data_IF_612816038655
#
_entry.id   IF_612816038655
#
_cell.length_a   1.000
_cell.length_b   1.000
_cell.length_c   1.000
_cell.angle_alpha   90.00
_cell.angle_beta   90.00
_cell.angle_gamma   90.00
#
_symmetry.space_group_name_H-M   'P 1'
#
loop_
_entity.id
_entity.type
_entity.pdbx_description
1 polymer ?
#
# COMPACT_ATOMS: atom_id res chain seq x y z
N UNK A 1 31.59 60.14 -47.96
CA UNK A 1 30.64 60.00 -48.36
C UNK A 1 29.60 58.33 -47.82
N UNK A 2 29.28 58.67 -46.66
CA UNK A 2 27.52 57.99 -47.32
C UNK A 2 28.24 56.60 -47.69
N UNK A 3 27.22 55.38 -46.96
CA UNK A 3 26.21 54.56 -46.05
C UNK A 3 25.78 54.05 -45.01
N UNK A 4 24.99 54.93 -44.20
CA UNK A 4 24.87 53.71 -43.11
C UNK A 4 23.51 52.64 -43.78
N UNK A 5 23.89 51.19 -43.50
CA UNK A 5 22.88 50.55 -43.89
C UNK A 5 22.38 49.63 -42.42
N UNK A 6 21.16 50.78 -41.90
CA UNK A 6 20.17 49.98 -40.60
C UNK A 6 19.27 48.52 -40.70
N UNK A 7 19.74 47.73 -40.09
CA UNK A 7 19.10 46.36 -40.04
C UNK A 7 18.13 46.30 -39.42
N UNK A 8 16.65 46.48 -39.91
CA UNK A 8 15.66 46.34 -38.94
C UNK A 8 15.61 44.37 -38.23
N UNK A 9 16.06 44.11 -37.33
CA UNK A 9 15.28 42.58 -36.98
C UNK A 9 14.00 42.72 -36.61
N UNK A 10 12.96 42.27 -37.63
CA UNK A 10 11.67 42.14 -37.60
C UNK A 10 11.18 40.66 -36.65
N UNK A 11 10.95 41.34 -35.24
CA UNK A 11 10.81 39.94 -34.23
C UNK A 11 9.05 40.31 -34.74
N UNK A 12 9.25 38.51 -35.41
CA UNK A 12 7.67 37.77 -35.33
C UNK A 12 7.29 36.82 -33.82
N UNK A 13 6.10 37.71 -33.11
CA UNK A 13 6.04 37.23 -32.31
C UNK A 13 4.76 36.45 -32.19
N UNK A 14 5.21 35.11 -32.67
CA UNK A 14 4.12 33.55 -32.69
C UNK A 14 3.21 33.58 -31.73
N UNK A 15 2.23 34.28 -31.41
CA UNK A 15 1.80 33.64 -30.23
C UNK A 15 0.67 32.62 -30.62
N UNK A 16 1.53 31.61 -29.96
CA UNK A 16 0.83 30.06 -29.63
C UNK A 16 0.03 30.18 -28.83
N UNK A 17 -1.51 30.33 -29.02
CA UNK A 17 -2.39 30.40 -27.95
C UNK A 17 -2.35 28.52 -27.72
N UNK A 18 -2.12 28.13 -26.27
CA UNK A 18 -2.21 27.07 -25.80
C UNK A 18 -4.04 26.72 -25.69
N UNK A 19 -4.49 26.36 -26.36
CA UNK A 19 -5.62 26.09 -26.19
C UNK A 19 -6.00 24.99 -24.53
N UNK A 20 -5.89 25.57 -23.21
CA UNK A 20 -5.89 24.47 -22.50
C UNK A 20 -7.47 24.04 -22.25
N UNK A 21 -7.38 22.54 -22.96
CA UNK A 21 -8.41 21.72 -22.89
C UNK A 21 -8.80 21.95 -21.46
N UNK A 22 -9.89 21.90 -21.13
CA UNK A 22 -9.84 21.92 -19.54
C UNK A 22 -10.44 20.28 -19.19
N UNK A 23 -9.36 19.20 -18.78
CA UNK A 23 -9.53 18.39 -18.40
C UNK A 23 -10.64 18.21 -17.33
N UNK A 24 -11.99 18.01 -17.83
CA UNK A 24 -13.10 17.38 -16.93
C UNK A 24 -12.54 16.31 -16.61
N UNK A 25 -12.02 16.33 -14.78
CA UNK A 25 -11.82 15.14 -14.13
C UNK A 25 -13.26 14.19 -14.34
N UNK A 26 -12.81 13.63 -14.72
CA UNK A 26 -13.51 12.11 -15.96
C UNK A 26 -13.62 10.96 -13.51
N UNK A 27 -14.60 11.46 -12.97
CA UNK A 27 -14.72 10.40 -11.76
C UNK A 27 -14.70 8.83 -12.10
N UNK A 28 -13.54 8.04 -11.52
CA UNK A 28 -13.67 7.25 -11.88
C UNK A 28 -14.94 6.83 -11.94
N UNK A 29 -15.56 5.81 -13.17
CA UNK A 29 -16.85 5.29 -13.03
C UNK A 29 -16.82 3.92 -12.75
N UNK A 30 -17.52 3.96 -11.05
CA UNK A 30 -17.77 3.41 -10.00
C UNK A 30 -19.54 2.83 -10.98
N UNK A 31 -19.10 1.46 -11.06
CA UNK A 31 -20.24 0.57 -11.43
C UNK A 31 -21.99 1.01 -10.29
N UNK A 32 -22.77 1.91 -9.97
CA UNK A 32 -23.40 2.64 -9.19
C UNK A 32 -24.67 1.53 -8.34
N UNK A 33 -23.80 0.12 -8.66
CA UNK A 33 -25.46 -0.50 -8.19
C UNK A 33 -25.33 -1.80 -8.04
N UNK A 34 -23.65 -2.23 -7.33
CA UNK A 34 -23.20 -3.17 -6.74
C UNK A 34 -23.51 -3.43 -5.22
N UNK A 35 -24.51 -4.22 -4.76
CA UNK A 35 -24.06 -4.72 -3.53
C UNK A 35 -23.01 -4.22 -2.63
N UNK A 36 -22.62 -4.12 -1.38
CA UNK A 36 -21.58 -3.63 -0.50
C UNK A 36 -21.09 -5.36 -0.34
N UNK A 37 -19.40 -5.54 -0.12
CA UNK A 37 -19.45 -6.87 0.14
C UNK A 37 -19.73 -6.59 1.81
N UNK A 38 -19.35 -7.72 2.01
CA UNK A 38 -20.00 -7.54 4.01
C UNK A 38 -18.64 -8.40 4.40
N UNK A 39 -17.64 -7.75 4.99
CA UNK A 39 -16.93 -8.70 6.09
C UNK A 39 -17.36 -8.86 7.85
N UNK A 40 -17.18 -9.44 8.15
CA UNK A 40 -17.39 -10.02 9.61
C UNK A 40 -16.53 -8.68 10.64
N UNK A 41 -17.01 -8.26 11.48
CA UNK A 41 -16.13 -7.10 12.04
C UNK A 41 -15.42 -7.56 13.02
N UNK A 42 -15.66 -8.95 13.14
CA UNK A 42 -14.52 -9.45 14.06
C UNK A 42 -13.21 -9.75 13.65
N UNK A 43 -13.03 -9.28 12.55
CA UNK A 43 -11.70 -9.09 11.75
C UNK A 43 -11.22 -8.13 12.16
N UNK A 44 -11.42 -6.47 13.08
CA UNK A 44 -11.01 -5.79 13.80
C UNK A 44 -9.99 -6.57 15.27
N UNK A 45 -10.79 -7.66 15.85
CA UNK A 45 -10.59 -8.26 17.13
C UNK A 45 -9.48 -8.80 17.32
N UNK A 46 -8.14 -8.25 16.79
CA UNK A 46 -6.76 -8.46 16.32
C UNK A 46 -6.36 -8.40 17.83
N UNK A 47 -5.93 -7.89 18.78
CA UNK A 47 -5.74 -7.66 20.10
C UNK A 47 -6.14 -9.15 21.05
N UNK A 48 -6.38 -9.80 20.56
CA UNK A 48 -7.11 -11.45 21.13
C UNK A 48 -6.01 -12.56 20.60
N UNK A 49 -5.17 -12.07 19.45
CA UNK A 49 -4.12 -12.88 18.42
C UNK A 49 -2.87 -12.47 19.23
N UNK A 50 -2.11 -13.17 19.60
CA UNK A 50 -0.71 -13.15 19.98
C UNK A 50 -0.02 -12.54 18.92
N UNK A 51 1.12 -11.24 19.02
CA UNK A 51 2.35 -10.57 18.13
C UNK A 51 2.76 -11.69 17.88
N UNK A 52 3.40 -12.16 16.34
CA UNK A 52 4.09 -13.10 15.76
C UNK A 52 5.07 -12.49 15.04
N UNK A 53 6.55 -12.27 16.09
CA UNK A 53 7.89 -11.66 15.22
C UNK A 53 8.16 -12.79 13.93
N UNK A 54 8.41 -11.74 12.47
CA UNK A 54 8.48 -12.11 11.63
C UNK A 54 10.28 -11.93 11.74
N UNK A 55 10.97 -12.93 12.30
CA UNK A 55 12.36 -13.15 12.04
C UNK A 55 12.82 -14.33 10.53
N UNK A 56 14.26 -13.69 10.40
CA UNK A 56 14.99 -14.94 9.77
C UNK A 56 16.19 -14.08 9.19
N UNK A 57 17.16 -15.26 9.01
CA UNK A 57 18.52 -14.69 8.24
C UNK A 57 18.63 -13.90 7.39
N UNK A 58 17.79 -14.66 5.98
CA UNK A 58 18.03 -14.22 4.44
C UNK A 58 17.22 -12.73 4.34
N UNK A 59 17.87 -11.82 3.40
CA UNK A 59 17.20 -10.64 2.70
C UNK A 59 15.84 -10.64 2.46
N UNK A 60 15.43 -10.03 2.94
CA UNK A 60 13.74 -9.73 2.96
C UNK A 60 12.51 -10.95 3.35
N UNK A 61 13.59 -11.13 4.53
CA UNK A 61 12.53 -12.34 6.08
C UNK A 61 12.41 -11.30 6.43
N UNK A 62 12.62 -10.68 7.07
CA UNK A 62 12.34 -9.37 8.25
C UNK A 62 11.18 -8.34 7.84
N UNK A 63 10.09 -8.52 8.54
CA UNK A 63 9.37 -7.73 8.23
C UNK A 63 8.47 -7.36 9.85
N UNK A 64 7.61 -6.84 9.98
CA UNK A 64 7.01 -6.11 11.14
C UNK A 64 5.29 -6.43 10.43
N UNK A 65 4.22 -7.30 11.30
CA UNK A 65 3.07 -7.71 10.96
C UNK A 65 1.79 -7.65 11.95
N UNK A 66 0.96 -6.76 11.65
CA UNK A 66 -0.43 -6.81 12.49
C UNK A 66 -1.27 -7.99 12.07
N UNK A 67 -0.99 -8.61 12.85
CA UNK A 67 -1.81 -10.27 12.51
C UNK A 67 -3.32 -10.45 12.78
N UNK A 68 -4.09 -10.76 11.71
CA UNK A 68 -5.77 -11.03 11.56
C UNK A 68 -6.41 -12.37 11.59
N UNK A 69 -7.65 -12.81 12.54
CA UNK A 69 -7.77 -14.01 11.94
C UNK A 69 -8.61 -14.51 10.97
N UNK A 70 -7.94 -15.06 9.76
CA UNK A 70 -7.45 -15.46 8.61
C UNK A 70 -9.25 -15.82 8.64
N UNK A 71 -9.77 -16.63 9.38
CA UNK A 71 -11.28 -17.06 9.44
C UNK A 71 -12.30 -15.98 9.10
N UNK A 72 -12.46 -14.52 9.33
CA UNK A 72 -13.13 -13.29 9.44
C UNK A 72 -12.37 -12.69 7.52
N UNK A 73 -11.53 -13.17 6.95
CA UNK A 73 -11.24 -12.49 5.96
C UNK A 73 -11.29 -13.53 4.88
N UNK A 74 -11.31 -14.96 5.12
CA UNK A 74 -11.61 -16.25 4.03
C UNK A 74 -12.59 -15.95 3.79
N UNK A 75 -13.92 -15.71 4.11
CA UNK A 75 -14.88 -15.50 3.72
C UNK A 75 -15.08 -14.47 2.28
N UNK A 76 -14.14 -13.62 2.56
CA UNK A 76 -14.11 -12.36 1.20
C UNK A 76 -13.22 -12.38 -0.05
N UNK A 77 -12.37 -13.32 0.66
CA UNK A 77 -11.34 -14.01 -0.63
C UNK A 77 -12.54 -15.13 -1.54
N UNK A 78 -12.79 -15.86 -1.05
CA UNK A 78 -13.75 -16.77 -1.43
C UNK A 78 -14.86 -16.91 -2.51
N UNK A 79 -15.45 -15.44 -1.81
CA UNK A 79 -16.02 -14.94 -3.25
C UNK A 79 -15.98 -13.65 -4.26
N UNK A 80 -14.40 -13.34 -3.82
CA UNK A 80 -14.19 -12.29 -4.45
C UNK A 80 -13.40 -13.48 -5.83
N UNK A 81 -12.86 -14.37 -5.62
CA UNK A 81 -12.24 -15.31 -6.17
C UNK A 81 -13.44 -16.51 -7.10
N UNK A 82 -14.73 -16.30 -6.85
CA UNK A 82 -15.52 -16.65 -6.83
C UNK A 82 -16.27 -16.18 -8.11
N UNK A 83 -15.96 -14.81 -8.17
CA UNK A 83 -16.61 -13.61 -8.93
C UNK A 83 -15.85 -13.48 -9.91
N UNK A 84 -16.26 -13.56 -10.78
CA UNK A 84 -15.74 -12.89 -12.23
C UNK A 84 -15.88 -11.39 -12.64
N UNK A 85 -16.21 -10.57 -11.94
CA UNK A 85 -16.15 -8.91 -12.36
C UNK A 85 -15.05 -9.03 -10.74
N UNK A 86 -14.98 -9.21 -9.65
CA UNK A 86 -13.83 -8.80 -8.87
C UNK A 86 -12.63 -9.41 -8.99
N UNK A 87 -12.78 -10.37 -9.66
CA UNK A 87 -11.10 -10.98 -9.96
C UNK A 87 -10.71 -10.86 -11.40
N UNK A 88 -11.33 -10.26 -12.18
CA UNK A 88 -10.60 -10.19 -13.79
C UNK A 88 -10.78 -11.56 -14.27
N UNK A 89 -11.69 -12.68 -14.17
CA UNK A 89 -11.54 -13.40 -14.59
C UNK A 89 -10.30 -14.69 -14.48
N UNK A 90 -9.23 -13.84 -13.25
CA UNK A 90 -8.44 -14.68 -12.68
C UNK A 90 -8.35 -15.44 -11.12
N UNK A 91 -8.14 -16.56 -10.93
CA UNK A 91 -8.06 -17.55 -9.85
C UNK A 91 -6.33 -16.82 -9.50
N UNK A 92 -7.19 -17.04 -8.16
CA UNK A 92 -6.50 -16.24 -7.06
C UNK A 92 -6.11 -17.34 -6.40
N UNK A 93 -4.63 -17.01 -5.82
CA UNK A 93 -3.65 -17.80 -4.66
C UNK A 93 -3.78 -17.10 -3.56
N UNK A 94 -4.41 -17.83 -2.36
CA UNK A 94 -4.04 -17.18 -1.04
C UNK A 94 -2.80 -18.14 0.09
N UNK A 95 -2.70 -17.15 0.60
CA UNK A 95 -1.36 -17.91 2.07
C UNK A 95 -2.26 -18.45 3.05
N UNK A 96 -3.32 -18.43 3.29
CA UNK A 96 -4.41 -18.60 4.18
C UNK A 96 -3.87 -18.25 5.65
N UNK A 97 -3.45 -16.75 5.61
CA UNK A 97 -3.47 -15.68 6.49
C UNK A 97 -3.61 -14.36 6.27
N UNK A 98 -3.63 -13.93 7.34
CA UNK A 98 -4.44 -12.37 6.96
C UNK A 98 -2.98 -11.81 7.70
N UNK A 99 -2.41 -10.50 7.23
CA UNK A 99 -1.87 -9.63 8.01
C UNK A 99 -1.85 -8.24 7.27
N UNK A 100 -1.79 -6.63 7.87
CA UNK A 100 -1.65 -5.98 7.64
C UNK A 100 0.23 -5.64 7.61
N UNK A 101 1.01 -5.67 7.01
CA UNK A 101 2.37 -5.32 7.03
C UNK A 101 2.59 -3.95 6.98
N UNK A 102 3.21 -3.86 8.37
CA UNK A 102 3.53 -2.75 8.88
C UNK A 102 4.93 -2.02 8.75
N UNK A 103 6.15 -2.66 8.46
CA UNK A 103 7.29 -2.47 8.31
C UNK A 103 7.37 -3.05 7.54
N UNK A 104 7.92 -3.29 5.92
CA UNK A 104 8.12 -3.88 5.01
C UNK A 104 9.35 -4.22 4.66
N UNK A 105 9.79 -5.65 4.25
CA UNK A 105 10.99 -6.13 4.14
C UNK A 105 11.79 -5.36 3.23
N UNK A 106 12.11 -4.38 2.38
CA UNK A 106 12.63 -3.79 1.68
C UNK A 106 12.81 -2.39 2.69
N UNK A 107 11.97 -1.73 3.66
CA UNK A 107 11.89 -0.61 4.35
C UNK A 107 12.97 -0.98 6.00
N UNK A 108 12.99 -2.22 5.63
CA UNK A 108 13.73 -3.08 7.22
C UNK A 108 15.22 -3.03 6.29
N UNK A 109 15.17 -3.79 5.36
CA UNK A 109 16.51 -4.73 5.02
C UNK A 109 17.33 -3.45 4.15
N UNK A 110 16.67 -2.44 3.58
CA UNK A 110 17.27 -1.03 2.90
C UNK A 110 17.63 0.05 3.51
N UNK A 111 16.95 0.48 4.81
CA UNK A 111 16.60 1.80 5.20
C UNK A 111 16.86 1.25 6.81
N UNK A 112 16.23 0.82 7.41
CA UNK A 112 16.38 0.59 8.85
C UNK A 112 17.77 -0.24 9.55
N UNK A 113 18.00 -1.50 8.85
CA UNK A 113 18.97 -2.25 9.59
C UNK A 113 20.42 -1.66 8.88
N UNK A 114 20.45 -1.06 7.71
CA UNK A 114 21.91 -0.19 7.82
C UNK A 114 21.81 0.91 8.68
N UNK A 115 20.98 1.62 9.28
CA UNK A 115 21.19 2.37 10.21
C UNK A 115 21.36 2.04 11.50
N UNK A 116 21.45 0.50 12.07
CA UNK A 116 21.96 -0.37 13.09
C UNK A 116 20.50 -0.36 14.09
N UNK A 117 19.04 -0.42 13.24
CA UNK A 117 18.03 -0.32 14.26
C UNK A 117 17.95 -2.32 13.90
N UNK A 118 17.58 -2.86 14.76
CA UNK A 118 17.54 -4.69 14.53
C UNK A 118 16.27 -4.76 14.65
N UNK A 119 15.49 -5.79 14.03
CA UNK A 119 14.26 -6.39 14.22
C UNK A 119 13.60 -6.60 15.56
N UNK A 120 15.01 -6.98 16.60
CA UNK A 120 14.78 -7.29 17.69
C UNK A 120 13.99 -5.82 18.69
N UNK A 121 14.48 -5.08 18.05
CA UNK A 121 13.86 -3.61 18.94
C UNK A 121 12.93 -2.98 18.26
N UNK A 122 12.29 -3.54 17.00
CA UNK A 122 11.07 -3.04 16.32
C UNK A 122 9.90 -3.97 16.55
N UNK A 123 10.32 -5.13 17.01
CA UNK A 123 9.82 -6.68 18.07
C UNK A 123 9.42 -6.16 19.29
N UNK A 124 10.07 -5.34 20.11
CA UNK A 124 10.31 -4.60 21.33
C UNK A 124 9.21 -3.92 21.41
N UNK A 125 9.17 -2.47 19.97
CA UNK A 125 8.36 -1.89 20.15
C UNK A 125 6.81 -2.27 19.93
N UNK A 126 6.94 -3.33 18.99
CA UNK A 126 5.43 -3.57 18.76
C UNK A 126 4.64 -4.43 20.00
N UNK A 127 5.53 -5.19 20.84
CA UNK A 127 4.84 -5.90 22.03
C UNK A 127 4.55 -4.48 23.30
N UNK A 128 4.95 -3.51 23.26
CA UNK A 128 5.09 -2.36 24.59
C UNK A 128 3.72 -2.54 24.76
N UNK A 129 3.41 -2.78 26.48
CA UNK A 129 2.45 -3.11 27.24
C UNK A 129 1.67 -1.63 27.18
N UNK A 130 1.81 -0.61 26.66
CA UNK A 130 1.24 0.64 26.85
C UNK A 130 0.28 0.92 25.38
N UNK A 131 0.93 0.73 24.62
CA UNK A 131 0.33 0.51 23.09
C UNK A 131 0.92 -0.79 22.10
N UNK A 132 0.44 -1.52 22.64
CA UNK A 132 0.96 -3.21 21.33
C UNK A 132 0.05 -2.73 20.15
N UNK A 133 1.33 -3.47 18.82
CA UNK A 133 0.58 -3.42 17.85
C UNK A 133 -1.04 -4.29 17.41
N UNK A 134 -0.91 -5.33 18.00
CA UNK A 134 -2.08 -5.79 18.05
C UNK A 134 -3.49 -5.14 18.52
N UNK A 135 -3.22 -4.09 19.46
CA UNK A 135 -4.40 -3.27 19.69
C UNK A 135 -4.93 -2.29 19.00
N UNK A 136 -3.93 -2.34 17.97
CA UNK A 136 -4.04 -0.71 16.90
C UNK A 136 -5.26 -0.92 15.87
N UNK A 137 -5.90 0.31 16.10
CA UNK A 137 -7.42 0.27 15.16
C UNK A 137 -6.52 0.48 14.05
N UNK A 138 -7.55 0.18 13.21
CA UNK A 138 -7.88 0.36 11.42
C UNK A 138 -9.29 0.40 11.19
N UNK A 139 -9.73 0.71 9.95
CA UNK A 139 -10.98 0.32 9.43
C UNK A 139 -11.09 -0.15 7.68
N UNK A 140 -11.97 -0.55 7.40
CA UNK A 140 -11.85 -0.65 5.85
C UNK A 140 -12.55 0.29 5.21
N UNK A 141 -11.47 0.57 3.95
CA UNK A 141 -12.20 1.66 3.01
C UNK A 141 -13.00 1.09 1.76
N UNK A 142 -12.42 0.19 0.89
CA UNK A 142 -12.81 -0.55 0.20
C UNK A 142 -12.23 -2.08 -0.35
N UNK A 143 -12.82 -2.56 -1.26
CA UNK A 143 -11.83 -3.74 -2.14
C UNK A 143 -11.21 -3.26 -2.75
N UNK A 144 -9.74 -3.57 -3.02
CA UNK A 144 -8.94 -2.92 -4.36
C UNK A 144 -8.12 -4.03 -4.96
N UNK A 145 -7.82 -3.28 -6.38
CA UNK A 145 -7.13 -4.80 -7.19
C UNK A 145 -6.15 -3.48 -7.97
N UNK A 146 -5.03 -4.63 -8.20
CA UNK A 146 -4.20 -3.86 -8.98
C UNK A 146 -3.53 -5.09 -9.89
N UNK A 147 -3.15 -4.38 -10.80
CA UNK A 147 -2.70 -5.52 -11.95
C UNK A 147 -1.35 -4.77 -12.52
N UNK A 148 -0.23 -5.64 -12.78
CA UNK A 148 0.82 -5.76 -13.68
C UNK A 148 1.17 -6.09 -14.81
N UNK A 149 2.16 -5.94 -16.28
CA UNK A 149 2.85 -7.45 -16.36
C UNK A 149 4.24 -7.19 -16.01
N UNK A 150 4.92 -7.87 -15.52
CA UNK A 150 5.85 -7.81 -14.85
C UNK A 150 6.76 -7.74 -16.33
N UNK A 151 8.14 -7.44 -16.27
CA UNK A 151 9.20 -7.31 -16.95
C UNK A 151 9.95 -8.15 -16.39
N UNK A 152 11.02 -8.58 -17.04
CA UNK A 152 11.11 -8.91 -18.46
C UNK A 152 10.20 -9.99 -19.44
N UNK A 153 9.50 -10.82 -18.51
CA UNK A 153 9.05 -11.75 -19.08
C UNK A 153 7.85 -11.76 -19.33
N UNK A 154 6.92 -10.80 -19.31
CA UNK A 154 5.82 -9.74 -19.85
C UNK A 154 4.37 -10.77 -19.15
N UNK A 155 4.86 -10.98 -17.63
CA UNK A 155 3.69 -11.87 -16.97
C UNK A 155 2.68 -11.35 -16.41
N UNK A 156 1.54 -11.37 -16.54
CA UNK A 156 0.69 -10.77 -16.30
C UNK A 156 0.26 -10.96 -14.62
N UNK A 157 0.20 -9.83 -13.81
CA UNK A 157 -0.13 -10.20 -12.13
C UNK A 157 -0.89 -9.99 -11.66
N UNK A 158 -1.79 -10.34 -11.15
CA UNK A 158 -2.94 -9.30 -10.41
C UNK A 158 -2.57 -9.39 -9.11
N UNK A 159 -2.95 -8.43 -7.86
CA UNK A 159 -3.34 -9.27 -6.79
C UNK A 159 -4.72 -8.62 -6.19
N UNK A 160 -5.47 -8.48 -4.98
CA UNK A 160 -6.76 -7.75 -4.56
C UNK A 160 -6.57 -7.79 -3.11
N UNK A 161 -6.98 -7.00 -2.62
CA UNK A 161 -6.37 -6.68 -1.55
C UNK A 161 -7.61 -5.96 -0.40
N UNK A 162 -7.98 -5.64 0.70
CA UNK A 162 -8.54 -4.94 1.57
C UNK A 162 -7.56 -3.57 1.50
N UNK A 163 -8.48 -2.33 1.31
CA UNK A 163 -7.79 -1.14 1.39
C UNK A 163 -8.18 -0.57 2.92
N UNK A 164 -7.22 -0.53 3.28
CA UNK A 164 -7.90 0.33 4.94
C UNK A 164 -7.93 1.57 5.53
N UNK A 165 -8.33 1.77 6.18
CA UNK A 165 -8.60 3.75 6.75
C UNK A 165 -8.47 3.81 8.13
N UNK A 166 -8.43 4.53 8.77
CA UNK A 166 -8.58 5.27 10.11
C UNK A 166 -7.28 4.13 10.98
N UNK A 167 -6.53 4.19 10.13
CA UNK A 167 -5.10 3.47 10.91
C UNK A 167 -4.15 4.06 11.54
N UNK A 168 -4.29 5.80 12.21
CA UNK A 168 -3.47 6.62 12.82
C UNK A 168 -2.57 5.19 14.39
N UNK A 169 -3.36 4.48 14.83
CA UNK A 169 -2.23 3.74 15.67
C UNK A 169 -1.56 2.97 15.05
N UNK A 170 -1.50 2.55 13.97
CA UNK A 170 0.01 1.46 13.33
C UNK A 170 0.63 2.86 12.57
N UNK A 171 0.33 4.11 12.85
CA UNK A 171 1.02 5.31 11.79
C UNK A 171 2.15 5.50 13.21
N UNK A 172 1.45 5.92 14.63
CA UNK A 172 1.98 5.97 15.80
C UNK A 172 2.96 5.13 16.02
N UNK A 173 3.00 3.43 15.79
CA UNK A 173 3.90 2.67 15.90
C UNK A 173 5.18 2.81 14.61
N UNK A 174 5.13 3.49 13.50
CA UNK A 174 5.55 3.50 12.66
C UNK A 174 6.77 4.91 13.00
N UNK A 175 5.95 5.89 13.35
CA UNK A 175 6.40 6.99 14.38
C UNK A 175 7.53 6.66 15.21
N UNK A 176 7.26 5.31 16.34
CA UNK A 176 8.73 5.00 17.55
C UNK A 176 9.34 4.28 16.57
N UNK A 177 9.33 3.77 15.59
CA UNK A 177 10.37 3.26 14.61
C UNK A 177 11.03 4.19 13.85
N UNK A 178 10.60 5.28 13.35
CA UNK A 178 11.18 6.36 12.70
C UNK A 178 12.10 7.31 14.06
N UNK A 179 11.33 7.27 15.02
CA UNK A 179 12.12 7.70 16.48
C UNK A 179 13.57 6.89 16.93
N UNK A 180 13.63 5.71 16.61
CA UNK A 180 14.59 4.69 17.00
C UNK A 180 15.64 5.02 15.20
N UNK A 181 14.77 5.11 14.12
CA UNK A 181 15.80 4.91 13.14
C UNK A 181 16.81 6.73 13.17
N UNK A 182 16.43 7.59 13.78
CA UNK A 182 16.96 8.95 13.50
C UNK A 182 18.09 8.67 14.65
N UNK A 183 17.21 8.43 16.15
CA UNK A 183 18.29 8.13 16.91
C UNK A 183 19.50 7.54 16.93
N UNK A 184 19.68 6.87 16.00
CA UNK A 184 20.83 5.49 15.48
C UNK A 184 21.39 5.85 13.96
N UNK A 185 21.11 7.32 14.30
CA UNK A 185 21.60 8.34 13.10
C UNK A 185 21.25 7.98 11.77
N UNK A 186 20.30 7.26 11.49
CA UNK A 186 19.77 7.10 10.36
C UNK A 186 19.24 8.52 9.50
N UNK A 187 19.15 8.51 7.88
CA UNK A 187 18.82 10.19 7.55
C UNK A 187 17.46 9.94 7.50
N UNK A 188 16.64 10.55 8.40
CA UNK A 188 15.10 10.99 8.40
C UNK A 188 14.40 10.73 6.92
N UNK A 189 15.26 11.77 5.64
CA UNK A 189 14.74 11.16 4.12
C UNK A 189 14.13 10.03 3.95
N UNK A 190 15.28 9.06 4.26
CA UNK A 190 14.96 7.67 3.62
C UNK A 190 13.37 7.12 4.56
N UNK A 191 13.11 7.32 5.89
CA UNK A 191 12.10 6.63 6.17
C UNK A 191 10.61 7.58 6.41
N UNK A 192 10.05 7.38 5.76
CA UNK A 192 8.34 8.12 6.13
C UNK A 192 7.78 7.44 7.24
N UNK A 193 7.37 7.43 8.18
CA UNK A 193 6.47 7.17 9.29
C UNK A 193 4.78 7.30 8.25
N UNK A 194 4.39 8.25 7.67
CA UNK A 194 3.25 8.48 7.19
C UNK A 194 2.89 8.18 5.61
N UNK A 195 4.41 7.91 4.64
CA UNK A 195 3.81 7.58 3.72
C UNK A 195 3.46 6.21 4.01
N UNK A 196 2.44 5.78 3.60
CA UNK A 196 1.85 4.27 4.11
C UNK A 196 0.62 4.01 3.54
N UNK A 197 0.57 2.92 3.12
CA UNK A 197 -0.60 2.65 2.03
C UNK A 197 -1.05 0.64 2.50
N UNK A 198 -1.77 1.31 3.81
CA UNK A 198 -1.92 -0.16 4.91
C UNK A 198 -3.19 -0.50 3.59
N UNK A 199 -2.86 -2.68 3.82
CA UNK A 199 -3.76 -3.24 3.14
C UNK A 199 -3.74 -4.17 3.70
N UNK A 200 -4.58 -5.14 3.58
CA UNK A 200 -4.45 -6.45 3.17
C UNK A 200 -4.44 -7.94 2.52
N UNK A 201 -3.60 -8.06 1.69
CA UNK A 201 -3.72 -9.17 0.53
C UNK A 201 -4.44 -10.41 0.98
N UNK A 202 -5.85 -10.25 -0.15
CA UNK A 202 -6.48 -11.23 -0.13
C UNK A 202 -6.02 -12.69 -0.78
N UNK A 203 -5.75 -12.20 -2.26
CA UNK A 203 -4.95 -13.25 -3.19
C UNK A 203 -4.13 -12.41 -4.14
N UNK A 204 -3.74 -13.33 -4.84
CA UNK A 204 -2.91 -13.31 -6.35
C UNK A 204 -2.66 -14.12 -7.09
N UNK A 205 -2.17 -13.72 -8.24
CA UNK A 205 -1.52 -14.53 -9.55
C UNK A 205 -1.26 -15.20 -9.35
N UNK A 206 0.35 -15.20 -9.48
CA UNK A 206 1.61 -15.48 -8.92
C UNK A 206 2.59 -15.44 -8.22
N UNK A 207 2.37 -14.30 -7.51
CA UNK A 207 3.15 -13.37 -6.43
C UNK A 207 2.83 -12.18 -6.04
N UNK A 208 2.94 -11.90 -4.92
CA UNK A 208 2.37 -10.34 -4.03
C UNK A 208 3.39 -9.14 -4.62
N UNK A 209 2.36 -8.12 -5.19
CA UNK A 209 2.92 -6.94 -6.44
C UNK A 209 3.26 -5.89 -5.25
N UNK A 210 4.50 -5.37 -5.40
CA UNK A 210 4.99 -4.14 -4.69
C UNK A 210 4.84 -2.68 -5.46
N UNK A 211 5.42 -1.90 -4.66
CA UNK A 211 5.25 -0.48 -5.76
C UNK A 211 6.57 0.11 -6.02
N UNK A 212 7.66 -1.01 -6.17
CA UNK A 212 8.62 -1.21 -6.81
C UNK A 212 8.26 -1.84 -8.32
N UNK A 213 7.17 -2.44 -8.62
CA UNK A 213 6.13 -3.02 -9.68
C UNK A 213 5.82 -1.76 -10.12
N UNK A 214 5.83 -0.66 -9.73
CA UNK A 214 5.20 0.69 -10.08
C UNK A 214 3.71 0.49 -9.82
N UNK A 215 2.91 -0.04 -9.32
CA UNK A 215 1.26 -0.32 -8.48
C UNK A 215 1.26 0.25 -7.26
N UNK A 216 0.23 1.30 -6.56
CA UNK A 216 -0.12 1.48 -5.70
C UNK A 216 -1.33 1.31 -5.20
N UNK A 217 -1.13 0.68 -3.80
CA UNK A 217 -2.32 0.54 -3.57
C UNK A 217 -3.09 1.04 -2.44
N UNK A 218 -3.76 2.23 -3.11
CA UNK A 218 -4.13 3.30 -2.17
C UNK A 218 -5.66 2.66 -2.63
N UNK A 219 -6.64 4.19 -2.18
CA UNK A 219 -7.88 4.41 -3.02
C UNK A 219 -7.65 4.38 -3.90
N UNK A 220 -6.99 4.93 -4.96
CA UNK A 220 -6.82 4.69 -6.65
C UNK A 220 -6.87 3.14 -7.10
N UNK A 221 -6.64 2.48 -6.02
CA UNK A 221 -6.98 0.74 -6.47
C UNK A 221 -8.46 0.51 -6.20
N UNK A 222 -9.29 1.23 -5.50
CA UNK A 222 -10.94 0.36 -4.66
C UNK A 222 -11.76 0.07 -6.31
N UNK A 223 -11.68 -1.23 -6.20
CA UNK A 223 -12.85 -1.08 -7.55
C UNK A 223 -14.32 -1.54 -6.76
N UNK A 224 -14.63 -2.12 -5.39
CA UNK A 224 -15.74 -2.12 -5.00
C UNK A 224 -15.75 -1.50 -3.52
N UNK A 225 -17.19 -1.65 -2.89
CA UNK A 225 -17.23 -0.95 -1.42
C UNK A 225 -17.19 -2.61 -0.76
N UNK A 226 -16.93 -2.63 0.36
CA UNK A 226 -16.68 -3.53 1.61
C UNK A 226 -16.93 -2.85 2.23
N UNK A 227 -17.86 -2.93 3.18
CA UNK A 227 -18.35 -2.91 4.61
C UNK A 227 -17.94 -3.94 5.81
N UNK A 228 -17.56 -3.45 7.05
CA UNK A 228 -17.82 -4.18 8.11
C UNK A 228 -18.91 -4.26 9.12
N UNK A 229 -19.48 -5.69 9.34
CA UNK A 229 -21.22 -5.81 9.85
C UNK A 229 -20.72 -6.74 10.61
#
# INVERSE_FOLDING_TARGET
MRFASSLIATLALVATTVLASSHQDKKPHHPKHEKPIVIDKKVFNTGKIPFHPNTGSALFTNWVGLTLDYKYVKPVFDLVNATASLNNNTALLSRGEAHITVILPPEYDNILHPAGVTIEELNKIAVDPKRPLQKARFGVECLGRVQVVSKPDNVYQQAVQIILKDFQDIVAYRQKVWELFVKKGGNPALFDAGNFLPHITLGFKHRDIFVEDGVFKGKNACIHSLIAK
#
